data_IF_932066711056
#
_entry.id   IF_932066711056
#
_cell.length_a   1.000
_cell.length_b   1.000
_cell.length_c   1.000
_cell.angle_alpha   90.00
_cell.angle_beta   90.00
_cell.angle_gamma   90.00
#
_symmetry.space_group_name_H-M   'P 1'
#
loop_
_entity.id
_entity.type
_entity.pdbx_description
1 polymer ?
#
# COMPACT_ATOMS: atom_id res chain seq x y z
N UNK A 1 -36.39 28.90 -36.32
CA UNK A 1 -34.98 28.74 -36.56
C UNK A 1 -33.93 29.51 -35.26
N UNK A 2 -33.58 29.21 -33.98
CA UNK A 2 -33.27 29.60 -32.94
C UNK A 2 -31.59 29.25 -32.62
N UNK A 3 -31.09 29.93 -32.44
CA UNK A 3 -29.49 29.53 -32.54
C UNK A 3 -29.27 29.63 -30.52
N UNK A 4 -29.17 28.48 -29.96
CA UNK A 4 -28.95 28.50 -29.11
C UNK A 4 -27.34 28.68 -28.39
N UNK A 5 -27.03 29.80 -28.69
CA UNK A 5 -25.70 30.00 -27.69
C UNK A 5 -25.11 29.35 -26.89
N UNK A 6 -23.83 28.76 -26.56
CA UNK A 6 -23.51 27.69 -25.75
C UNK A 6 -22.27 29.08 -25.28
N UNK A 7 -22.70 28.97 -24.19
CA UNK A 7 -21.50 30.00 -22.92
C UNK A 7 -20.22 28.84 -22.96
N UNK A 8 -18.93 29.44 -22.92
CA UNK A 8 -17.55 28.70 -23.01
C UNK A 8 -17.57 28.73 -21.33
N UNK A 9 -17.57 28.09 -20.55
CA UNK A 9 -16.70 27.67 -19.58
C UNK A 9 -15.33 27.44 -19.42
N UNK A 10 -14.64 28.40 -18.87
CA UNK A 10 -13.22 28.61 -18.73
C UNK A 10 -12.65 27.84 -18.07
N UNK A 11 -11.82 26.68 -18.84
CA UNK A 11 -11.18 25.69 -18.39
C UNK A 11 -9.63 26.21 -17.66
N UNK A 12 -9.73 25.84 -16.65
CA UNK A 12 -8.41 26.45 -16.20
C UNK A 12 -6.42 25.11 -15.86
N UNK A 13 -6.36 25.19 -17.31
CA UNK A 13 -4.77 24.56 -17.46
C UNK A 13 -3.75 24.37 -16.29
N UNK A 14 -3.82 22.78 -16.55
CA UNK A 14 -2.13 22.11 -15.74
C UNK A 14 -1.76 21.36 -16.68
N UNK A 15 -0.74 21.65 -17.79
CA UNK A 15 -0.49 20.36 -18.71
C UNK A 15 -1.22 19.16 -19.18
N UNK A 16 -2.07 19.99 -20.69
CA UNK A 16 -3.09 18.89 -20.95
C UNK A 16 -2.52 17.39 -21.49
N UNK A 17 -2.74 16.62 -21.12
CA UNK A 17 -3.10 15.47 -21.85
C UNK A 17 -4.59 14.87 -21.05
N UNK A 18 -5.09 14.36 -21.75
CA UNK A 18 -6.50 13.96 -21.19
C UNK A 18 -6.43 12.62 -20.63
N UNK A 19 -6.76 12.37 -19.56
CA UNK A 19 -6.94 11.43 -18.94
C UNK A 19 -7.02 10.07 -19.76
N UNK A 20 -5.93 8.71 -19.87
CA UNK A 20 -6.55 7.77 -20.64
C UNK A 20 -7.73 7.05 -20.13
N UNK A 21 -8.49 7.54 -21.11
CA UNK A 21 -9.77 6.21 -20.69
C UNK A 21 -9.87 4.84 -20.36
N UNK A 22 -10.67 4.71 -19.23
CA UNK A 22 -10.49 3.06 -18.35
C UNK A 22 -10.44 2.01 -20.05
N UNK A 23 -11.43 2.10 -20.84
CA UNK A 23 -11.47 1.50 -21.89
C UNK A 23 -10.14 0.77 -23.20
N UNK A 24 -9.26 2.08 -22.89
CA UNK A 24 -7.95 2.06 -23.55
C UNK A 24 -6.69 1.46 -22.67
N UNK A 25 -6.79 1.02 -21.40
CA UNK A 25 -5.85 0.43 -20.44
C UNK A 25 -5.60 -0.91 -20.89
N UNK A 26 -4.19 -1.00 -20.24
CA UNK A 26 -3.36 -2.15 -20.88
C UNK A 26 -3.40 -3.11 -19.82
N UNK A 27 -4.45 -4.55 -19.40
CA UNK A 27 -5.04 -5.07 -18.77
C UNK A 27 -4.48 -6.84 -18.75
N UNK A 28 -4.03 -7.65 -17.89
CA UNK A 28 -3.66 -9.01 -17.94
C UNK A 28 -4.33 -9.79 -19.00
N UNK A 29 -3.79 -10.26 -19.87
CA UNK A 29 -3.72 -11.58 -20.56
C UNK A 29 -4.68 -12.54 -20.23
N UNK A 30 -6.12 -12.99 -20.83
CA UNK A 30 -6.62 -13.78 -20.41
C UNK A 30 -6.28 -15.27 -20.19
N UNK A 31 -5.35 -16.15 -19.80
CA UNK A 31 -4.92 -17.19 -20.03
C UNK A 31 -4.95 -18.37 -18.80
N UNK A 32 -4.60 -19.74 -19.35
CA UNK A 32 -4.48 -20.79 -18.03
C UNK A 32 -2.94 -20.52 -17.18
N UNK A 33 -3.79 -20.16 -16.10
CA UNK A 33 -2.76 -20.59 -15.09
C UNK A 33 -1.84 -21.67 -14.85
N UNK A 34 -0.25 -21.17 -14.82
CA UNK A 34 0.74 -22.43 -14.78
C UNK A 34 0.41 -23.32 -13.77
N UNK A 35 1.01 -24.83 -13.70
CA UNK A 35 1.38 -25.06 -12.82
C UNK A 35 2.43 -24.59 -11.96
N UNK A 36 2.31 -24.92 -10.38
CA UNK A 36 3.68 -24.52 -9.71
C UNK A 36 3.70 -22.82 -9.12
N UNK A 37 2.89 -21.62 -9.97
CA UNK A 37 3.15 -20.60 -9.44
C UNK A 37 2.33 -20.02 -8.42
N UNK A 38 1.31 -20.81 -7.97
CA UNK A 38 0.47 -20.71 -6.67
C UNK A 38 1.44 -20.25 -5.54
N UNK A 39 0.68 -19.11 -4.97
CA UNK A 39 1.50 -18.78 -3.77
C UNK A 39 0.88 -19.89 -2.18
N UNK A 40 1.96 -20.54 -1.72
CA UNK A 40 1.78 -21.06 -0.32
C UNK A 40 1.68 -20.93 0.47
N UNK A 41 0.69 -20.36 0.76
CA UNK A 41 -0.01 -20.10 2.44
C UNK A 41 0.40 -20.90 3.45
N UNK A 42 0.81 -20.99 4.74
CA UNK A 42 1.17 -21.69 5.41
C UNK A 42 1.21 -20.97 6.75
N UNK A 43 0.95 -21.74 7.77
CA UNK A 43 1.16 -21.18 9.55
C UNK A 43 1.63 -21.80 10.08
N UNK A 44 3.27 -21.81 10.56
CA UNK A 44 3.89 -22.72 11.24
C UNK A 44 3.68 -22.76 12.41
N UNK A 45 3.05 -22.13 13.07
CA UNK A 45 2.50 -22.20 14.38
C UNK A 45 1.24 -21.08 14.77
N UNK A 46 0.52 -21.70 15.10
CA UNK A 46 -0.49 -21.27 15.87
C UNK A 46 -0.77 -19.76 16.67
N UNK A 47 -0.86 -18.66 15.52
CA UNK A 47 -0.57 -17.44 15.96
C UNK A 47 -0.94 -16.87 17.68
N UNK A 48 -2.17 -17.81 18.14
CA UNK A 48 -2.68 -17.69 19.29
C UNK A 48 -2.02 -17.77 20.57
N UNK A 49 -0.79 -18.53 20.31
CA UNK A 49 0.17 -19.50 21.28
C UNK A 49 0.87 -18.32 21.25
N UNK A 50 1.61 -17.30 20.60
CA UNK A 50 2.37 -16.70 20.81
C UNK A 50 1.70 -14.79 20.86
N UNK A 51 1.24 -14.94 21.56
CA UNK A 51 -0.18 -13.46 21.56
C UNK A 51 0.41 -13.19 23.55
N UNK A 52 1.00 -11.50 23.62
CA UNK A 52 1.26 -11.33 24.68
C UNK A 52 0.34 -11.23 25.25
N UNK A 53 0.79 -12.03 26.85
CA UNK A 53 -0.97 -11.72 27.95
C UNK A 53 -0.79 -10.32 28.56
N UNK A 54 -2.08 -9.84 28.61
CA UNK A 54 -2.80 -8.69 28.64
C UNK A 54 -3.33 -8.92 29.98
N UNK A 55 -2.63 -7.89 31.04
CA UNK A 55 -2.66 -8.20 32.31
C UNK A 55 -4.15 -6.85 32.57
N UNK A 56 -4.79 -7.31 33.78
CA UNK A 56 -6.11 -6.62 34.01
C UNK A 56 -5.97 -5.40 34.78
N UNK A 57 -4.64 -5.03 35.45
CA UNK A 57 -4.32 -3.90 36.04
C UNK A 57 -2.69 -3.50 34.78
N UNK A 58 -2.78 -2.54 33.55
CA UNK A 58 -2.25 -1.98 32.39
C UNK A 58 -1.25 -0.92 33.52
N UNK A 59 0.39 -1.00 33.32
CA UNK A 59 0.43 0.31 34.01
C UNK A 59 0.83 1.64 33.34
N UNK A 60 0.75 2.57 34.36
CA UNK A 60 0.76 4.13 33.37
C UNK A 60 1.91 4.00 31.61
N UNK A 61 1.55 4.77 30.59
CA UNK A 61 2.19 4.35 29.85
C UNK A 61 3.76 5.40 30.12
N UNK A 62 4.30 4.59 29.64
CA UNK A 62 5.65 4.94 29.16
C UNK A 62 6.45 4.69 28.15
N UNK A 63 6.78 6.20 27.23
CA UNK A 63 6.64 6.05 25.64
C UNK A 63 8.65 5.24 25.63
N UNK A 64 8.37 4.40 24.53
CA UNK A 64 9.10 3.74 24.30
C UNK A 64 10.29 4.45 22.98
N UNK A 65 11.13 3.63 22.04
CA UNK A 65 11.74 4.41 20.92
C UNK A 65 11.05 4.24 20.13
N UNK A 66 10.29 3.72 19.95
CA UNK A 66 9.59 3.48 18.93
C UNK A 66 8.02 4.50 19.12
N UNK A 67 7.42 3.68 20.20
CA UNK A 67 5.68 4.96 20.39
C UNK A 67 6.46 6.01 21.31
N UNK A 68 6.63 6.87 20.98
CA UNK A 68 6.68 8.22 21.88
C UNK A 68 5.60 9.10 22.08
N UNK A 69 5.26 10.12 22.31
CA UNK A 69 4.44 10.75 23.24
C UNK A 69 3.42 10.95 22.39
N UNK A 70 4.40 11.94 21.12
CA UNK A 70 3.86 12.45 19.93
C UNK A 70 2.97 11.41 19.07
N UNK A 71 4.31 10.60 18.88
CA UNK A 71 2.96 9.43 17.97
C UNK A 71 1.68 8.58 18.43
N UNK A 72 1.89 8.63 19.97
CA UNK A 72 0.64 8.34 20.75
C UNK A 72 -0.78 9.18 20.80
N UNK A 73 -0.25 10.49 20.95
CA UNK A 73 -1.52 11.19 20.70
C UNK A 73 -1.84 11.55 19.26
N UNK A 74 -1.18 10.84 18.37
CA UNK A 74 -1.33 11.14 16.96
C UNK A 74 -2.50 10.01 16.89
N UNK A 75 -2.45 8.93 17.55
CA UNK A 75 -3.41 7.43 17.71
C UNK A 75 -5.07 8.22 17.62
N UNK A 76 -5.18 9.15 19.01
CA UNK A 76 -5.89 10.22 19.36
C UNK A 76 -6.96 8.74 19.81
N UNK A 77 -6.83 7.55 20.24
CA UNK A 77 -7.55 6.78 21.22
C UNK A 77 -8.89 6.78 21.99
N UNK A 78 -9.44 7.93 22.05
CA UNK A 78 -10.15 8.66 22.85
C UNK A 78 -10.67 9.78 22.52
N UNK A 79 -10.62 10.25 21.23
CA UNK A 79 -11.13 11.88 20.56
C UNK A 79 -12.58 12.03 20.67
N UNK A 80 -13.53 10.88 21.18
CA UNK A 80 -14.97 10.98 21.74
C UNK A 80 -15.33 11.32 23.49
N UNK A 81 -14.36 10.78 23.73
CA UNK A 81 -14.35 10.44 25.42
C UNK A 81 -15.32 8.99 25.85
N UNK A 82 -15.44 7.89 24.87
CA UNK A 82 -16.48 6.92 24.93
C UNK A 82 -15.28 5.97 25.82
N UNK A 83 -14.34 6.71 26.08
CA UNK A 83 -13.56 4.69 26.56
C UNK A 83 -13.02 5.73 28.47
N UNK A 84 -13.13 4.53 29.18
CA UNK A 84 -12.95 5.25 30.63
C UNK A 84 -11.12 5.32 30.66
N UNK A 85 -10.78 5.89 31.71
CA UNK A 85 -9.46 5.99 31.94
C UNK A 85 -8.88 5.23 31.93
N UNK A 86 -9.53 4.01 32.56
CA UNK A 86 -8.42 2.53 32.76
C UNK A 86 -8.48 2.03 31.37
N UNK A 87 -9.35 2.08 30.19
CA UNK A 87 -9.92 1.64 28.82
C UNK A 87 -8.37 1.88 27.98
N UNK A 88 -8.40 3.43 28.60
CA UNK A 88 -7.54 3.94 27.24
C UNK A 88 -5.87 3.32 28.11
N UNK A 89 -5.84 3.09 29.13
CA UNK A 89 -4.61 2.98 29.68
C UNK A 89 -3.86 1.42 29.18
N UNK A 90 -5.36 0.73 29.12
CA UNK A 90 -5.33 -0.83 28.35
C UNK A 90 -4.92 -0.86 26.84
N UNK A 91 -5.83 0.22 26.37
CA UNK A 91 -4.99 0.34 24.65
C UNK A 91 -4.18 0.91 24.59
N UNK A 92 -3.48 2.29 25.51
CA UNK A 92 -1.57 2.34 25.52
C UNK A 92 -0.76 0.98 25.43
N UNK A 93 -1.16 0.70 26.48
CA UNK A 93 -0.53 -0.84 26.67
C UNK A 93 0.01 -2.09 25.90
N UNK A 94 -1.18 -2.64 25.21
CA UNK A 94 -1.62 -3.16 23.84
C UNK A 94 -0.81 -2.56 22.54
N UNK A 95 -1.36 -1.56 22.45
CA UNK A 95 -0.04 -0.60 21.33
C UNK A 95 1.67 -0.90 21.75
N UNK A 96 1.51 -0.66 22.65
CA UNK A 96 3.21 -0.68 23.61
C UNK A 96 3.82 -2.32 23.50
N UNK A 97 3.17 -3.28 23.54
CA UNK A 97 3.02 -4.67 23.62
C UNK A 97 3.58 -5.27 21.81
N UNK A 98 2.66 -4.59 21.60
CA UNK A 98 2.56 -4.53 19.94
C UNK A 98 3.10 -3.71 19.07
N UNK A 99 4.52 -3.08 19.26
CA UNK A 99 4.83 -1.43 19.09
C UNK A 99 5.24 -2.05 18.00
N UNK A 100 5.80 -3.29 17.63
CA UNK A 100 6.48 -3.53 16.18
C UNK A 100 5.51 -3.44 15.15
N UNK A 101 3.93 -3.54 15.35
CA UNK A 101 3.29 -3.96 14.24
C UNK A 101 2.84 -2.49 13.77
N UNK A 102 3.02 -1.18 14.14
CA UNK A 102 3.13 -0.19 14.19
C UNK A 102 3.81 0.91 13.18
N UNK A 103 3.42 1.17 12.08
CA UNK A 103 4.15 1.75 11.30
C UNK A 103 3.86 3.11 11.03
N UNK A 104 5.13 3.93 11.45
CA UNK A 104 4.97 5.63 11.47
C UNK A 104 5.72 5.78 10.51
N UNK A 105 6.94 5.18 10.09
CA UNK A 105 7.96 5.73 8.98
C UNK A 105 7.70 5.13 7.85
N UNK A 106 8.65 5.39 6.64
CA UNK A 106 8.60 4.04 5.18
C UNK A 106 9.98 2.63 6.03
N UNK A 107 10.87 3.25 6.97
CA UNK A 107 11.40 2.44 7.47
C UNK A 107 10.72 1.03 8.48
N UNK A 108 9.60 1.75 8.81
CA UNK A 108 9.10 0.81 9.51
C UNK A 108 8.19 -0.69 9.01
N UNK A 109 8.05 -0.42 7.70
CA UNK A 109 7.13 -1.28 6.54
C UNK A 109 8.18 -2.78 6.57
N UNK A 110 6.80 -3.45 7.41
CA UNK A 110 7.01 -4.79 7.19
C UNK A 110 7.16 -5.85 5.97
N UNK A 111 7.63 -6.77 5.88
CA UNK A 111 7.42 -8.00 4.69
C UNK A 111 7.52 -8.97 5.35
N UNK A 112 6.34 -9.50 4.23
CA UNK A 112 5.97 -10.91 5.37
C UNK A 112 7.11 -12.03 4.97
N UNK A 113 6.71 -12.38 6.04
CA UNK A 113 7.32 -14.04 6.40
C UNK A 113 7.43 -14.79 5.48
N UNK A 114 8.66 -15.46 4.82
CA UNK A 114 9.09 -16.08 4.18
C UNK A 114 8.24 -18.00 4.36
N UNK A 115 8.91 -17.81 6.20
CA UNK A 115 7.97 -18.88 6.73
C UNK A 115 6.32 -19.09 6.23
N UNK A 116 5.62 -18.08 6.02
CA UNK A 116 4.29 -17.85 5.57
C UNK A 116 4.08 -17.77 4.24
N UNK A 117 4.87 -17.27 3.59
CA UNK A 117 4.21 -17.09 2.35
C UNK A 117 5.57 -17.10 1.51
N UNK A 118 5.40 -18.55 0.27
CA UNK A 118 6.41 -18.65 -0.74
C UNK A 118 6.78 -17.55 -1.40
N UNK A 119 7.56 -17.18 -2.12
CA UNK A 119 7.93 -16.04 -3.21
C UNK A 119 6.69 -16.14 -4.49
N UNK A 120 6.43 -14.91 -4.44
CA UNK A 120 5.10 -15.06 -5.87
C UNK A 120 6.12 -15.23 -7.30
N UNK A 121 5.57 -15.84 -8.19
CA UNK A 121 6.21 -16.18 -9.51
C UNK A 121 4.80 -15.67 -9.85
N UNK A 122 6.13 -14.68 -10.87
CA UNK A 122 4.80 -13.89 -12.09
C UNK A 122 4.29 -14.69 -12.80
N UNK A 123 3.31 -15.27 -13.45
CA UNK A 123 2.70 -15.93 -14.65
C UNK A 123 2.97 -15.02 -15.97
N UNK A 124 3.99 -15.36 -16.39
CA UNK A 124 3.68 -14.58 -18.31
C UNK A 124 4.17 -15.51 -19.57
N UNK A 125 3.41 -15.03 -20.61
CA UNK A 125 3.06 -15.81 -21.57
C UNK A 125 4.55 -15.48 -22.05
N UNK A 126 5.00 -15.84 -23.13
CA UNK A 126 6.13 -15.69 -23.96
C UNK A 126 6.28 -14.39 -24.54
N UNK A 127 7.25 -13.92 -24.30
CA UNK A 127 7.57 -12.64 -25.15
C UNK A 127 8.92 -12.38 -24.74
N UNK A 128 9.29 -11.12 -25.61
CA UNK A 128 10.66 -10.78 -25.53
C UNK A 128 10.33 -9.46 -24.53
N UNK A 129 11.88 -9.62 -23.67
CA UNK A 129 11.99 -8.39 -22.57
C UNK A 129 12.08 -7.12 -23.18
N UNK A 130 11.65 -6.10 -22.65
CA UNK A 130 11.51 -4.67 -23.14
C UNK A 130 12.66 -3.62 -22.75
N UNK A 131 13.17 -3.29 -23.65
CA UNK A 131 14.13 -2.02 -23.05
C UNK A 131 13.10 -0.11 -23.50
N UNK A 132 12.82 0.34 -22.58
CA UNK A 132 12.61 1.62 -23.16
C UNK A 132 13.40 2.31 -22.06
N UNK A 133 13.79 3.62 -23.49
CA UNK A 133 14.29 5.13 -22.67
C UNK A 133 13.34 5.46 -21.65
N UNK A 134 13.88 5.81 -20.29
CA UNK A 134 13.26 6.44 -19.40
C UNK A 134 13.22 7.92 -19.68
N UNK A 135 11.43 8.39 -18.82
CA UNK A 135 11.25 10.03 -19.34
C UNK A 135 12.10 10.53 -18.18
N UNK A 136 13.17 12.02 -19.04
CA UNK A 136 13.77 12.32 -18.38
C UNK A 136 13.71 13.15 -17.11
N UNK A 137 14.17 13.76 -16.12
CA UNK A 137 13.96 14.15 -15.16
C UNK A 137 14.01 15.82 -14.96
N UNK A 138 13.07 16.59 -14.91
CA UNK A 138 12.91 17.67 -14.79
C UNK A 138 14.08 18.34 -13.42
N UNK A 139 15.61 19.04 -13.83
CA UNK A 139 16.50 19.61 -13.23
C UNK A 139 15.91 19.61 -11.71
N UNK A 140 14.97 20.89 -11.24
CA UNK A 140 14.30 21.16 -10.68
C UNK A 140 14.27 20.36 -9.20
N UNK A 141 13.94 18.90 -9.84
CA UNK A 141 13.30 18.09 -8.76
C UNK A 141 14.34 17.10 -8.80
N UNK A 142 15.40 16.88 -9.17
CA UNK A 142 16.11 15.86 -9.32
C UNK A 142 16.92 15.23 -8.48
N UNK A 143 17.58 16.44 -7.56
CA UNK A 143 17.77 16.21 -6.21
C UNK A 143 17.28 15.34 -4.96
N UNK A 144 15.89 15.66 -4.98
CA UNK A 144 14.39 15.54 -4.24
C UNK A 144 14.43 13.61 -4.86
N UNK A 145 14.75 13.42 -6.21
CA UNK A 145 14.50 12.07 -6.12
C UNK A 145 15.75 11.14 -6.39
N UNK A 146 16.54 11.72 -6.20
CA UNK A 146 18.12 10.86 -5.70
C UNK A 146 17.99 10.38 -4.32
N UNK A 147 17.14 11.57 -3.48
CA UNK A 147 17.52 11.43 -1.87
C UNK A 147 16.18 9.83 -1.63
N UNK A 148 15.24 10.68 -2.24
CA UNK A 148 14.30 9.29 -2.41
C UNK A 148 14.80 7.92 -2.98
N UNK A 149 15.13 8.09 -4.24
CA UNK A 149 15.68 6.67 -4.38
C UNK A 149 16.63 6.06 -3.58
N UNK A 150 17.44 6.20 -3.15
CA UNK A 150 18.47 6.37 -1.80
C UNK A 150 17.43 5.63 -0.43
N UNK A 151 16.55 6.59 0.27
CA UNK A 151 15.86 6.17 1.23
C UNK A 151 15.24 4.71 0.44
N UNK A 152 14.73 4.69 -0.62
CA UNK A 152 14.23 3.19 -0.91
C UNK A 152 14.82 2.25 -1.24
N UNK A 153 16.09 2.24 -1.11
CA UNK A 153 17.57 1.26 -1.19
C UNK A 153 17.54 1.24 0.22
N UNK A 154 17.84 1.93 1.24
CA UNK A 154 17.93 1.85 2.44
C UNK A 154 17.17 0.99 2.66
N UNK A 155 15.82 1.24 3.11
CA UNK A 155 14.63 0.45 2.89
C UNK A 155 14.32 -0.90 2.52
N UNK A 156 14.96 -1.39 1.99
CA UNK A 156 15.16 -2.84 1.09
C UNK A 156 14.15 -2.92 0.23
N UNK A 157 13.62 -1.46 -0.40
CA UNK A 157 12.16 -1.68 -1.23
C UNK A 157 12.91 -2.06 -2.99
N UNK A 158 14.19 -1.12 -3.28
CA UNK A 158 15.23 -1.42 -4.23
C UNK A 158 16.28 -1.93 -4.10
N UNK A 159 16.75 -2.47 -5.57
CA UNK A 159 18.16 -3.21 -5.32
C UNK A 159 18.57 -3.02 -6.25
N UNK A 160 20.19 -3.07 -6.74
CA UNK A 160 20.86 -2.57 -8.00
C UNK A 160 20.83 -4.33 -8.53
N UNK A 161 20.41 -4.44 -10.22
CA UNK A 161 20.32 -5.50 -10.78
C UNK A 161 20.93 -5.57 -11.95
N UNK A 162 21.17 -6.46 -12.28
CA UNK A 162 21.52 -6.84 -14.37
C UNK A 162 20.36 -7.51 -14.64
N UNK A 163 19.03 -6.55 -15.70
CA UNK A 163 17.98 -7.00 -16.18
C UNK A 163 18.17 -6.57 -17.69
N UNK A 164 17.51 -7.86 -18.62
CA UNK A 164 17.12 -7.81 -19.86
C UNK A 164 16.13 -6.58 -20.10
N UNK A 165 15.03 -6.44 -18.82
CA UNK A 165 13.69 -5.52 -18.47
C UNK A 165 14.19 -4.42 -18.28
N UNK A 166 13.56 -3.38 -19.04
CA UNK A 166 13.71 -1.44 -18.19
C UNK A 166 12.46 -0.97 -18.81
N UNK A 167 11.63 -0.83 -17.97
CA UNK A 167 10.45 -0.38 -17.82
C UNK A 167 10.47 1.08 -17.56
N UNK A 168 9.68 2.42 -18.23
CA UNK A 168 9.59 3.74 -17.82
C UNK A 168 9.49 4.18 -16.44
N UNK A 169 9.52 5.17 -15.90
CA UNK A 169 9.38 5.60 -14.80
C UNK A 169 9.05 7.14 -15.14
N UNK A 170 8.18 7.37 -13.82
CA UNK A 170 8.25 9.65 -13.82
C UNK A 170 8.03 9.65 -12.88
N UNK A 171 8.16 10.62 -11.73
CA UNK A 171 7.77 11.35 -10.71
C UNK A 171 6.57 12.23 -10.44
N UNK A 172 5.19 12.04 -9.50
CA UNK A 172 4.78 12.81 -9.24
C UNK A 172 4.61 13.79 -8.18
N UNK A 173 4.30 14.67 -8.29
CA UNK A 173 4.12 15.39 -6.99
C UNK A 173 2.31 14.89 -6.61
N UNK A 174 2.34 14.57 -4.91
CA UNK A 174 1.09 14.78 -4.33
C UNK A 174 0.79 15.75 -4.10
N UNK A 175 -0.73 16.17 -3.71
CA UNK A 175 -1.06 17.07 -2.78
C UNK A 175 0.07 17.89 -1.65
N UNK A 176 0.33 16.95 -0.91
CA UNK A 176 1.16 17.33 0.56
C UNK A 176 2.58 17.60 -0.11
N UNK A 177 2.89 18.14 -1.51
CA UNK A 177 4.16 18.58 -1.92
C UNK A 177 5.59 17.44 -1.88
N UNK A 178 5.21 15.99 -1.20
CA UNK A 178 5.62 15.37 -1.42
C UNK A 178 5.96 14.15 -2.88
N UNK A 179 7.03 13.80 -3.23
CA UNK A 179 7.56 13.15 -4.45
C UNK A 179 7.20 11.92 -4.40
N UNK A 180 6.68 10.83 -5.37
CA UNK A 180 6.24 9.93 -5.62
C UNK A 180 6.67 9.38 -7.29
N UNK A 181 7.40 7.93 -6.76
CA UNK A 181 7.38 7.46 -8.21
C UNK A 181 6.19 6.78 -8.34
N UNK A 182 6.34 6.66 -10.22
CA UNK A 182 5.60 5.79 -10.75
C UNK A 182 6.12 5.33 -11.64
N UNK A 183 6.32 3.36 -11.72
CA UNK A 183 6.36 2.57 -12.56
C UNK A 183 5.81 2.66 -13.63
N UNK A 184 6.15 2.94 -15.09
CA UNK A 184 5.30 2.40 -16.28
C UNK A 184 5.12 1.04 -16.36
N UNK A 185 4.33 0.53 -15.64
CA UNK A 185 4.02 -1.47 -15.74
C UNK A 185 3.33 -1.74 -17.31
N UNK A 186 3.10 -1.24 -17.50
CA UNK A 186 1.79 -1.39 -18.89
C UNK A 186 2.78 -2.67 -19.64
N UNK A 187 3.87 -2.29 -19.92
CA UNK A 187 4.41 -3.72 -20.41
C UNK A 187 4.16 -5.09 -20.04
N UNK A 188 4.76 -4.99 -18.78
CA UNK A 188 4.17 -6.11 -17.75
C UNK A 188 3.04 -6.60 -17.90
N UNK A 189 2.02 -5.80 -17.47
CA UNK A 189 0.62 -6.17 -17.68
C UNK A 189 0.32 -6.83 -18.91
N UNK A 190 0.86 -6.01 -19.98
CA UNK A 190 0.41 -6.91 -21.58
C UNK A 190 0.71 -8.41 -21.57
N UNK A 191 1.99 -8.98 -20.97
CA UNK A 191 2.39 -10.02 -20.63
C UNK A 191 2.46 -10.91 -19.77
N UNK A 192 1.42 -10.27 -18.10
CA UNK A 192 1.40 -10.98 -17.19
C UNK A 192 -0.34 -11.80 -17.28
N UNK A 193 -0.22 -12.73 -16.98
CA UNK A 193 -1.37 -13.64 -17.01
C UNK A 193 -2.30 -13.48 -15.83
N UNK A 194 -3.91 -12.98 -16.39
CA UNK A 194 -4.73 -12.70 -15.18
C UNK A 194 -5.47 -13.84 -14.40
N UNK A 195 -5.13 -13.40 -12.87
CA UNK A 195 -5.76 -14.14 -12.08
C UNK A 195 -7.01 -14.18 -11.93
N UNK A 196 -7.54 -15.02 -11.88
CA UNK A 196 -8.83 -15.38 -11.84
C UNK A 196 -10.16 -15.09 -10.30
N UNK A 197 -8.78 -14.66 -9.58
CA UNK A 197 -9.28 -14.15 -8.05
C UNK A 197 -10.25 -13.05 -8.03
N UNK A 198 -11.47 -12.87 -7.72
CA UNK A 198 -12.26 -12.02 -7.27
C UNK A 198 -12.71 -11.32 -6.07
N UNK A 199 -12.32 -9.92 -5.73
CA UNK A 199 -12.34 -9.95 -4.56
C UNK A 199 -13.98 -10.10 -4.25
N UNK A 200 -14.06 -10.55 -2.87
CA UNK A 200 -15.54 -10.94 -1.97
C UNK A 200 -16.41 -9.59 -2.32
N UNK A 201 -17.60 -9.42 -2.88
CA UNK A 201 -18.44 -8.66 -2.78
C UNK A 201 -18.76 -8.22 -1.64
N UNK A 202 -18.49 -6.78 -1.21
CA UNK A 202 -18.16 -5.74 -0.18
C UNK A 202 -19.67 -5.58 0.78
N UNK A 203 -20.43 -5.26 0.27
CA UNK A 203 -22.10 -5.95 0.88
C UNK A 203 -22.06 -6.74 1.73
N UNK A 204 -22.11 -7.88 1.19
CA UNK A 204 -22.49 -9.15 1.45
C UNK A 204 -21.14 -9.83 2.46
N UNK A 205 -20.12 -8.90 2.15
CA UNK A 205 -19.10 -9.37 3.10
C UNK A 205 -19.41 -8.64 4.85
N UNK A 206 -19.77 -7.11 4.51
CA UNK A 206 -19.76 -6.24 5.41
C UNK A 206 -21.41 -6.93 6.46
N UNK A 207 -22.37 -7.22 5.60
CA UNK A 207 -23.61 -8.07 5.99
C UNK A 207 -23.28 -8.75 7.56
N UNK A 208 -22.51 -9.80 6.90
CA UNK A 208 -22.15 -10.99 7.92
C UNK A 208 -21.93 -10.07 9.78
N UNK A 209 -21.10 -8.99 9.41
CA UNK A 209 -20.92 -8.34 10.72
C UNK A 209 -22.07 -7.13 11.31
N UNK A 210 -23.22 -6.97 10.32
CA UNK A 210 -24.66 -6.67 11.08
C UNK A 210 -25.50 -7.25 11.76
N UNK A 211 -25.64 -7.14 12.99
CA UNK A 211 -26.08 -7.44 13.67
C UNK A 211 -26.34 -8.42 14.95
N UNK A 212 -24.62 -8.67 15.32
CA UNK A 212 -24.46 -8.87 16.60
C UNK A 212 -22.47 -8.58 17.34
N UNK A 213 -22.35 -7.93 16.11
CA UNK A 213 -21.05 -6.91 16.96
C UNK A 213 -21.30 -5.90 17.26
N UNK A 214 -20.95 -5.56 18.65
CA UNK A 214 -20.58 -4.21 19.34
C UNK A 214 -19.55 -2.94 18.90
N UNK A 215 -18.33 -3.97 18.58
CA UNK A 215 -16.80 -3.34 18.97
C UNK A 215 -16.26 -3.63 17.42
N UNK A 216 -15.78 -2.47 16.89
CA UNK A 216 -15.14 -2.62 15.99
C UNK A 216 -13.84 -2.25 15.99
N UNK A 217 -12.64 -2.59 15.28
CA UNK A 217 -11.30 -1.70 15.33
C UNK A 217 -11.17 -1.92 13.82
N UNK A 218 -10.39 -0.72 13.06
CA UNK A 218 -10.26 -0.93 11.65
C UNK A 218 -8.74 -0.12 11.77
N UNK A 219 -7.60 -0.86 11.30
CA UNK A 219 -6.31 -0.67 10.51
C UNK A 219 -5.85 -0.44 9.58
N UNK A 220 -5.43 0.21 9.03
CA UNK A 220 -4.53 0.68 7.32
C UNK A 220 -3.48 0.85 7.28
#
# INVERSE_FOLDING_TARGET
>A
MSTRSTSKQDEASVYGSRYKPVAKRTVPVSGTMPIGVSVTHTIPEDPLITLPHITAHPPEFEPTAKLTQERMDSIKVNETGFLWPEEVKLFQHILKLNEATLAFEESDRGTLKESYFSPYIYPLIPHTPWEYKNIPIPPGIANKVVELLRSKIDAGVYEPCQSSYRSRWFCVLKKNGKLRIVHDLQPLNAVSIRDAGSIPVIDSFVEQYAGGHQCFTVFD
#
